data_IF_361697707934
#
_entry.id   IF_361697707934
#
_cell.length_a   1.000
_cell.length_b   1.000
_cell.length_c   1.000
_cell.angle_alpha   90.00
_cell.angle_beta   90.00
_cell.angle_gamma   90.00
#
_symmetry.space_group_name_H-M   'P 1'
#
loop_
_entity.id
_entity.type
_entity.pdbx_description
1 polymer ?
#
# COMPACT_ATOMS: atom_id res chain seq x y z
N UNK A 1 -20.05 -39.46 20.83
CA UNK A 1 -19.32 -39.17 21.75
C UNK A 1 -17.65 -39.32 21.09
N UNK A 2 -17.61 -40.25 20.08
CA UNK A 2 -16.60 -40.93 19.31
C UNK A 2 -15.98 -39.72 17.85
N UNK A 3 -17.17 -38.97 17.10
CA UNK A 3 -16.71 -38.24 16.06
C UNK A 3 -16.23 -36.76 16.81
N UNK A 4 -16.59 -36.35 17.55
CA UNK A 4 -16.64 -35.12 18.05
C UNK A 4 -14.63 -35.21 18.49
N UNK A 5 -14.32 -35.97 19.02
CA UNK A 5 -12.63 -36.81 19.57
C UNK A 5 -11.53 -37.03 18.15
N UNK A 6 -12.41 -37.18 17.42
CA UNK A 6 -11.56 -37.64 15.86
C UNK A 6 -11.27 -36.34 15.37
N UNK A 7 -12.59 -35.37 15.06
CA UNK A 7 -12.55 -34.10 14.70
C UNK A 7 -11.69 -33.22 15.52
N UNK A 8 -11.22 -33.37 16.62
CA UNK A 8 -10.96 -32.59 17.38
C UNK A 8 -9.05 -33.28 17.49
N UNK A 9 -8.81 -34.33 16.90
CA UNK A 9 -7.57 -34.72 17.00
C UNK A 9 -7.02 -34.40 15.35
N UNK A 10 -7.83 -34.25 14.52
CA UNK A 10 -7.82 -33.80 13.15
C UNK A 10 -7.23 -32.21 13.21
N UNK A 11 -8.31 -31.92 14.06
CA UNK A 11 -7.87 -30.42 14.10
C UNK A 11 -6.37 -29.74 14.65
N UNK A 12 -6.17 -30.78 15.88
CA UNK A 12 -5.00 -30.40 16.25
C UNK A 12 -3.17 -30.63 15.23
N UNK A 13 -3.91 -31.72 14.79
CA UNK A 13 -2.68 -32.03 13.83
C UNK A 13 -2.09 -31.57 12.37
N UNK A 14 -3.34 -30.59 11.93
CA UNK A 14 -3.70 -29.26 10.98
C UNK A 14 -3.01 -27.81 11.83
N UNK A 15 -3.25 -27.80 13.16
CA UNK A 15 -2.72 -26.72 13.61
C UNK A 15 -1.26 -27.10 13.71
N UNK A 16 -1.05 -27.82 14.21
CA UNK A 16 0.59 -28.06 14.14
C UNK A 16 1.44 -27.92 12.57
N UNK A 17 0.57 -28.80 12.17
CA UNK A 17 1.07 -28.59 10.15
C UNK A 17 1.06 -27.35 9.86
N UNK A 18 0.44 -26.34 10.18
CA UNK A 18 0.28 -25.57 9.83
C UNK A 18 1.56 -24.36 10.36
N UNK A 19 1.63 -24.69 12.00
CA UNK A 19 3.24 -23.59 12.36
C UNK A 19 4.18 -24.40 11.71
N UNK A 20 4.44 -25.34 11.85
CA UNK A 20 5.23 -25.79 11.15
C UNK A 20 5.84 -25.47 9.89
N UNK A 21 4.53 -25.13 8.99
CA UNK A 21 5.03 -24.69 7.26
C UNK A 21 4.96 -23.27 7.38
N UNK A 22 4.33 -22.37 8.20
CA UNK A 22 3.91 -20.94 8.17
C UNK A 22 5.39 -20.01 8.74
N UNK A 23 6.01 -19.55 7.51
CA UNK A 23 7.26 -18.46 7.95
C UNK A 23 6.88 -17.84 9.44
N UNK A 24 7.63 -17.72 10.33
CA UNK A 24 7.32 -17.18 11.45
C UNK A 24 8.65 -15.79 11.14
N UNK A 25 7.70 -14.89 11.06
CA UNK A 25 8.76 -13.40 10.97
C UNK A 25 8.92 -13.08 12.57
N UNK A 26 9.88 -12.85 12.57
CA UNK A 26 10.15 -11.37 13.62
C UNK A 26 9.61 -9.99 13.56
N UNK A 27 8.73 -9.84 14.33
CA UNK A 27 7.85 -8.23 14.38
C UNK A 27 8.80 -7.31 14.68
N UNK A 28 10.12 -7.27 15.34
CA UNK A 28 10.67 -5.95 15.32
C UNK A 28 11.89 -5.74 14.50
N UNK A 29 12.60 -6.90 14.17
CA UNK A 29 13.26 -6.94 12.39
C UNK A 29 12.38 -5.94 11.46
N UNK A 30 11.23 -6.74 11.01
CA UNK A 30 10.19 -6.23 10.35
C UNK A 30 10.13 -4.87 10.58
N UNK A 31 9.62 -4.10 11.76
CA UNK A 31 9.31 -2.82 11.56
C UNK A 31 10.43 -2.06 11.88
N UNK A 32 11.66 -2.45 11.77
CA UNK A 32 12.91 -1.73 11.82
C UNK A 32 12.97 -1.47 10.43
N UNK A 33 12.74 -2.79 9.39
CA UNK A 33 13.01 -2.57 7.83
C UNK A 33 11.93 -1.39 7.02
N UNK A 34 10.84 -1.75 7.80
CA UNK A 34 9.78 -0.95 7.18
C UNK A 34 10.15 0.68 7.58
N UNK A 35 10.52 0.73 8.52
CA UNK A 35 10.92 2.10 9.10
C UNK A 35 12.19 2.80 8.47
N UNK A 36 13.01 2.20 7.79
CA UNK A 36 14.13 2.22 7.21
C UNK A 36 13.79 2.44 5.57
N UNK A 37 12.48 1.50 5.24
CA UNK A 37 12.57 1.72 3.63
C UNK A 37 11.43 2.83 3.61
N UNK A 38 10.96 3.10 4.65
CA UNK A 38 9.25 4.48 4.19
C UNK A 38 10.26 5.38 4.68
N UNK A 39 11.14 5.33 5.67
CA UNK A 39 12.13 6.51 5.69
C UNK A 39 13.03 7.11 4.39
N UNK A 40 13.42 6.32 3.60
CA UNK A 40 14.21 6.95 2.62
C UNK A 40 13.24 7.09 1.67
N UNK A 41 11.75 6.90 1.37
CA UNK A 41 10.97 7.33 0.72
C UNK A 41 10.55 8.70 1.24
N UNK A 42 10.16 8.84 2.25
CA UNK A 42 10.37 10.20 2.83
C UNK A 42 11.68 10.98 2.35
N UNK A 43 12.35 10.57 2.64
CA UNK A 43 13.64 11.50 2.80
C UNK A 43 13.61 12.14 1.04
N UNK A 44 13.32 10.82 -0.33
CA UNK A 44 13.14 11.22 -1.23
C UNK A 44 12.22 12.08 -1.77
N UNK A 45 11.07 12.27 -1.07
CA UNK A 45 9.79 13.29 -1.33
C UNK A 45 9.98 14.34 -0.46
N UNK A 46 11.01 14.62 0.59
CA UNK A 46 11.18 15.98 0.94
C UNK A 46 12.47 16.68 0.28
N UNK A 47 13.09 15.86 -0.53
CA UNK A 47 14.21 16.40 -1.55
C UNK A 47 13.93 17.06 -2.68
N UNK A 48 12.42 16.27 -3.42
CA UNK A 48 11.25 16.76 -4.12
C UNK A 48 10.41 18.47 -3.87
N UNK A 49 10.29 18.16 -2.37
CA UNK A 49 9.61 19.29 -1.87
C UNK A 49 10.32 20.62 -1.95
N UNK A 50 11.43 20.17 -1.60
CA UNK A 50 12.24 21.67 -1.35
C UNK A 50 12.87 21.65 -2.16
N UNK A 51 13.05 20.90 -3.61
CA UNK A 51 13.34 21.71 -4.96
C UNK A 51 12.17 22.79 -5.79
N UNK A 52 11.20 21.88 -5.57
CA UNK A 52 10.45 22.82 -5.48
C UNK A 52 9.85 24.06 -4.93
N UNK A 53 9.94 24.00 -3.30
CA UNK A 53 10.12 25.37 -2.51
C UNK A 53 11.42 26.01 -3.40
N UNK A 54 12.18 25.94 -3.89
CA UNK A 54 13.16 26.76 -4.09
C UNK A 54 13.03 27.44 -5.63
N UNK A 55 12.07 26.53 -6.30
CA UNK A 55 11.15 27.26 -8.03
C UNK A 55 10.78 28.07 -7.67
N UNK A 56 10.24 28.23 -6.48
CA UNK A 56 9.18 29.43 -6.02
C UNK A 56 7.33 29.16 -6.22
N UNK A 57 7.14 27.36 -5.83
CA UNK A 57 6.03 27.21 -6.46
C UNK A 57 5.50 27.07 -4.54
N UNK A 58 4.11 27.37 -4.89
CA UNK A 58 3.26 27.58 -3.66
C UNK A 58 3.22 25.59 -3.19
N UNK A 59 2.99 25.68 -1.49
CA UNK A 59 3.07 24.76 -0.82
C UNK A 59 1.69 23.72 -1.72
N UNK A 60 0.62 23.64 -1.70
CA UNK A 60 -0.50 22.79 -2.63
C UNK A 60 0.18 22.22 -3.71
N UNK A 61 1.13 23.28 -4.81
CA UNK A 61 1.07 22.66 -6.27
C UNK A 61 2.71 21.86 -6.33
N UNK A 62 3.25 22.14 -5.05
CA UNK A 62 4.47 21.53 -4.49
C UNK A 62 4.20 19.76 -4.03
N UNK A 63 3.68 19.79 -3.26
CA UNK A 63 2.58 18.25 -2.97
C UNK A 63 2.11 17.98 -4.45
N UNK A 64 1.67 18.56 -4.97
CA UNK A 64 0.90 17.40 -6.08
C UNK A 64 2.26 17.30 -7.00
N UNK A 65 3.12 18.28 -7.72
CA UNK A 65 4.94 17.36 -8.07
C UNK A 65 5.21 16.60 -7.51
N UNK A 66 5.14 16.80 -6.36
CA UNK A 66 6.37 15.63 -5.39
C UNK A 66 5.55 14.07 -5.41
N UNK A 67 4.03 14.17 -5.15
CA UNK A 67 2.98 13.22 -5.87
C UNK A 67 3.22 12.44 -6.96
N UNK A 68 3.13 13.04 -8.23
CA UNK A 68 3.74 12.55 -9.38
C UNK A 68 4.66 12.21 -9.97
N UNK A 69 5.55 12.77 -9.23
CA UNK A 69 7.51 12.71 -9.45
C UNK A 69 7.24 10.98 -8.62
N UNK A 70 6.72 10.90 -7.81
CA UNK A 70 6.49 9.53 -6.48
C UNK A 70 6.29 7.97 -7.15
N UNK A 71 4.85 8.90 -8.11
CA UNK A 71 4.01 8.07 -8.86
C UNK A 71 4.98 7.29 -9.69
N UNK A 72 5.23 8.18 -10.68
CA UNK A 72 6.46 7.83 -11.96
C UNK A 72 7.27 6.67 -11.52
N UNK A 73 8.53 7.62 -10.11
CA UNK A 73 9.30 6.71 -9.90
C UNK A 73 8.97 5.38 -9.70
N UNK A 74 7.87 4.78 -8.55
CA UNK A 74 7.30 3.49 -8.48
C UNK A 74 7.33 3.00 -9.65
N UNK A 75 5.88 3.78 -10.67
CA UNK A 75 5.47 3.01 -12.24
C UNK A 75 7.13 2.35 -13.00
N UNK A 76 8.11 3.37 -13.39
CA UNK A 76 9.42 2.79 -13.79
C UNK A 76 9.98 1.48 -12.97
N UNK A 77 9.71 1.76 -11.45
CA UNK A 77 10.45 0.65 -11.17
C UNK A 77 9.79 -0.79 -11.35
N UNK A 78 8.63 -0.53 -11.19
CA UNK A 78 7.55 -2.01 -11.44
C UNK A 78 7.50 -2.45 -12.47
N UNK A 79 7.89 -1.45 -13.43
CA UNK A 79 7.58 -1.96 -14.93
C UNK A 79 9.59 -2.49 -15.20
N UNK A 80 10.27 -2.23 -14.36
CA UNK A 80 11.48 -2.73 -14.32
C UNK A 80 11.36 -4.49 -13.73
N UNK A 81 10.15 -4.60 -12.96
CA UNK A 81 10.39 -5.67 -11.80
C UNK A 81 11.62 -5.38 -10.81
N UNK A 82 11.35 -4.35 -10.36
CA UNK A 82 12.52 -3.33 -8.59
C UNK A 82 11.74 -3.43 -7.61
N UNK A 83 10.53 -3.18 -7.80
CA UNK A 83 9.38 -2.79 -6.87
C UNK A 83 8.90 -3.98 -6.16
N UNK A 84 8.98 -5.13 -6.51
CA UNK A 84 8.64 -6.01 -5.74
C UNK A 84 9.35 -6.74 -4.82
N UNK A 85 10.80 -6.50 -5.39
CA UNK A 85 12.59 -6.97 -4.00
C UNK A 85 12.27 -5.78 -3.52
N UNK A 86 12.12 -4.48 -3.51
CA UNK A 86 11.86 -3.19 -2.48
C UNK A 86 10.79 -3.98 -1.06
N UNK A 87 9.52 -4.26 -1.97
CA UNK A 87 8.44 -4.62 -1.49
C UNK A 87 8.65 -5.75 -0.23
N UNK A 88 8.85 -6.86 -0.89
CA UNK A 88 9.72 -8.02 -0.05
C UNK A 88 10.91 -7.27 1.23
N UNK A 89 11.48 -6.60 1.16
CA UNK A 89 12.79 -6.43 2.15
C UNK A 89 11.83 -5.32 3.12
N UNK A 90 11.03 -4.08 2.51
CA UNK A 90 10.54 -3.47 3.02
C UNK A 90 9.39 -3.57 3.65
N UNK A 91 8.11 -4.35 3.63
CA UNK A 91 6.91 -4.34 3.96
C UNK A 91 6.04 -3.46 3.44
N UNK A 92 5.72 -3.07 4.68
CA UNK A 92 4.27 -2.51 5.08
C UNK A 92 5.48 -0.40 4.36
N UNK A 93 6.71 -0.52 5.40
CA UNK A 93 6.71 0.72 4.68
C UNK A 93 7.08 0.85 3.29
N UNK A 94 7.22 0.52 2.51
CA UNK A 94 7.15 0.83 0.79
C UNK A 94 5.52 0.58 0.37
N UNK A 95 4.74 -0.46 0.82
CA UNK A 95 3.45 -0.43 0.69
C UNK A 95 2.39 0.41 1.03
N UNK A 96 2.94 0.99 2.45
CA UNK A 96 1.69 2.18 2.69
C UNK A 96 1.88 3.26 1.99
N UNK A 97 3.32 4.08 2.09
CA UNK A 97 3.13 5.24 0.65
C UNK A 97 2.44 5.16 -0.75
N UNK A 98 2.28 6.28 -1.21
CA UNK A 98 1.48 6.35 -2.63
C UNK A 98 2.45 5.64 -3.53
N UNK A 99 3.50 5.09 -3.44
CA UNK A 99 4.46 4.66 -3.78
C UNK A 99 4.23 3.04 -3.99
N UNK A 100 3.50 2.57 -2.89
CA UNK A 100 3.16 1.08 -3.09
C UNK A 100 1.69 1.01 -3.51
N UNK A 101 0.61 2.80 -3.62
CA UNK A 101 -0.65 2.50 -4.41
C UNK A 101 -0.28 2.27 -6.07
N UNK A 102 0.65 2.98 -6.54
CA UNK A 102 1.03 3.35 -7.63
C UNK A 102 1.75 1.71 -8.27
N UNK A 103 2.53 1.30 -7.38
CA UNK A 103 2.83 0.16 -7.95
C UNK A 103 1.96 -1.43 -7.63
N UNK A 104 0.97 -0.92 -6.52
CA UNK A 104 -0.09 -1.45 -7.00
C UNK A 104 -1.26 -2.15 -8.29
N UNK A 105 -1.00 -1.04 -8.67
CA UNK A 105 -2.04 -0.65 -10.19
C UNK A 105 -1.44 -0.81 -11.21
N UNK A 106 0.40 -0.33 -10.95
CA UNK A 106 0.70 -0.47 -12.26
C UNK A 106 1.31 -1.96 -12.53
N UNK A 107 1.27 -2.74 -11.66
CA UNK A 107 1.56 -4.47 -11.32
C UNK A 107 0.69 -5.11 -11.88
N UNK A 108 -1.11 -4.55 -11.37
CA UNK A 108 -2.24 -5.14 -12.13
C UNK A 108 -2.34 -4.88 -13.65
N UNK A 109 -2.04 -3.75 -13.89
CA UNK A 109 -2.04 -3.23 -15.45
C UNK A 109 -0.83 -4.34 -16.58
N UNK A 110 0.22 -4.42 -15.72
CA UNK A 110 0.89 -5.06 -16.47
C UNK A 110 1.02 -6.76 -16.54
N UNK A 111 0.15 -7.34 -15.13
CA UNK A 111 -0.03 -8.58 -15.02
C UNK A 111 -1.41 -9.13 -16.05
N UNK A 112 -2.57 -8.31 -16.15
CA UNK A 112 -3.34 -8.52 -16.93
C UNK A 112 -3.69 -8.21 -18.29
N UNK A 113 -2.70 -7.92 -18.41
CA UNK A 113 -2.52 -7.15 -20.60
C UNK A 113 -3.17 -8.27 -21.23
N UNK A 114 -2.50 -9.69 -20.84
CA UNK A 114 -3.13 -10.43 -21.61
C UNK A 114 -4.60 -11.01 -21.89
N UNK A 115 -5.12 -10.59 -20.82
CA UNK A 115 -6.66 -10.66 -20.90
C UNK A 115 -7.67 -9.19 -21.55
N UNK A 116 -6.86 -8.57 -22.08
CA UNK A 116 -7.42 -7.11 -22.93
C UNK A 116 -7.38 -5.75 -22.10
N UNK A 117 -7.72 -4.72 -22.76
CA UNK A 117 -7.79 -3.26 -21.79
C UNK A 117 -8.89 -3.28 -21.03
N UNK A 118 -9.75 -3.31 -21.72
CA UNK A 118 -11.27 -3.58 -20.69
C UNK A 118 -11.21 -4.34 -19.04
N UNK A 119 -11.45 -5.86 -20.06
CA UNK A 119 -11.63 -6.79 -19.06
C UNK A 119 -10.29 -7.36 -18.23
N UNK A 120 -9.34 -6.87 -18.70
CA UNK A 120 -8.25 -7.35 -17.77
C UNK A 120 -7.69 -6.26 -17.07
N UNK A 121 -7.03 -5.49 -17.85
CA UNK A 121 -6.07 -3.80 -17.49
C UNK A 121 -7.35 -3.10 -16.51
N UNK A 122 -7.95 -2.41 -17.23
CA UNK A 122 -9.28 -1.65 -16.65
C UNK A 122 -10.07 -1.97 -15.69
N UNK A 123 -10.48 -3.23 -15.28
CA UNK A 123 -11.00 -4.11 -14.43
C UNK A 123 -10.14 -4.08 -13.14
N UNK A 124 -8.99 -4.49 -13.66
CA UNK A 124 -8.03 -5.27 -12.45
C UNK A 124 -7.41 -4.00 -11.84
N UNK A 125 -7.01 -2.63 -12.42
CA UNK A 125 -6.89 -1.34 -11.90
C UNK A 125 -7.61 -1.10 -11.28
N UNK A 126 -9.23 -0.90 -11.42
CA UNK A 126 -10.43 -0.92 -10.69
C UNK A 126 -10.82 -1.58 -9.29
N UNK A 127 -10.60 -2.98 -9.18
CA UNK A 127 -9.89 -3.61 -8.21
C UNK A 127 -9.46 -3.51 -6.75
N UNK A 128 -8.55 -2.81 -7.26
CA UNK A 128 -7.27 -2.00 -6.38
C UNK A 128 -7.64 -0.58 -6.36
N UNK A 129 -7.79 -0.16 -7.04
CA UNK A 129 -8.03 1.23 -6.67
C UNK A 129 -9.32 1.70 -5.94
N UNK A 130 -10.95 1.25 -6.50
CA UNK A 130 -11.51 1.06 -6.15
C UNK A 130 -12.29 1.13 -4.56
N UNK A 131 -11.32 0.16 -3.96
CA UNK A 131 -11.64 -0.01 -2.22
C UNK A 131 -10.98 1.27 -1.91
N UNK A 132 -9.60 1.38 -2.58
CA UNK A 132 -8.75 2.82 -1.68
C UNK A 132 -9.57 3.76 -2.32
N UNK A 133 -10.19 4.59 -3.09
CA UNK A 133 -11.01 5.87 -3.51
C UNK A 133 -12.41 5.94 -2.52
N UNK A 134 -13.20 4.77 -2.57
CA UNK A 134 -14.15 4.35 -1.62
C UNK A 134 -14.08 4.92 -0.34
N UNK A 135 -12.74 4.02 0.62
CA UNK A 135 -12.59 4.39 1.73
C UNK A 135 -12.06 5.57 2.20
N UNK A 136 -10.92 6.43 1.04
CA UNK A 136 -10.84 7.47 1.32
C UNK A 136 -11.83 8.59 1.74
N UNK A 137 -12.99 8.51 0.47
CA UNK A 137 -13.65 9.27 0.29
C UNK A 137 -14.92 9.03 1.47
N UNK A 138 -14.84 8.10 2.01
CA UNK A 138 -16.16 7.75 3.08
C UNK A 138 -15.58 8.18 4.08
N UNK A 139 -14.73 7.73 4.95
CA UNK A 139 -13.61 8.45 6.02
C UNK A 139 -13.05 10.08 5.99
N UNK A 140 -12.85 10.55 4.95
CA UNK A 140 -12.96 11.77 4.98
C UNK A 140 -14.19 12.90 5.13
N UNK A 141 -14.69 12.25 4.64
CA UNK A 141 -16.47 12.63 4.94
C UNK A 141 -16.85 12.57 5.89
N UNK A 142 -16.79 11.25 6.76
CA UNK A 142 -17.33 11.18 8.10
C UNK A 142 -16.34 12.40 9.14
N UNK A 143 -15.33 12.50 8.90
CA UNK A 143 -14.29 13.11 9.82
C UNK A 143 -14.75 14.81 9.71
N UNK A 144 -14.69 15.08 8.45
CA UNK A 144 -15.23 15.97 7.78
C UNK A 144 -16.74 16.72 8.72
N UNK A 145 -17.74 15.53 8.44
CA UNK A 145 -18.77 16.14 9.29
C UNK A 145 -18.52 16.32 10.32
N UNK A 146 -17.86 15.37 11.17
CA UNK A 146 -17.78 15.16 13.35
C UNK A 146 -16.98 16.70 13.24
N UNK A 147 -16.00 16.98 12.53
CA UNK A 147 -15.39 18.16 12.55
C UNK A 147 -16.38 19.33 12.53
N UNK A 148 -17.27 19.51 11.31
CA UNK A 148 -18.21 20.50 11.41
C UNK A 148 -19.66 20.36 12.21
N UNK A 149 -19.60 19.47 12.91
CA UNK A 149 -20.71 19.60 14.18
C UNK A 149 -19.91 20.04 15.71
N UNK A 150 -18.37 19.53 15.98
CA UNK A 150 -17.66 20.30 16.88
C UNK A 150 -17.56 21.14 16.55
N UNK A 151 -17.19 22.14 15.44
CA UNK A 151 -16.99 23.72 15.15
C UNK A 151 -18.66 24.32 15.17
N UNK A 152 -19.23 24.11 15.08
CA UNK A 152 -20.97 24.54 15.25
C UNK A 152 -21.29 24.44 17.02
N UNK A 153 -20.89 23.54 17.83
CA UNK A 153 -21.12 23.96 19.03
C UNK A 153 -20.18 24.66 19.44
N UNK A 154 -20.58 26.05 20.24
CA UNK A 154 -19.51 27.19 20.67
C UNK A 154 -19.11 26.56 22.05
#
# INVERSE_FOLDING_TARGET
MSDNNLSQKKQKQYEEYVKAVTPVHSLPLNMCKAFFTGGVICVVGQVILNYADNLGLDKDTAGSWCSLILILYSVILTGCNLYSKIGRFGGAGSLVPITGFANSVASSAIEYKAEGQVFGIGCKIFTIAGPVILYGILSSWILGVIYYLFTMIP
#
